data_IF_640117142563
#
_entry.id   IF_640117142563
#
_cell.length_a   1.000
_cell.length_b   1.000
_cell.length_c   1.000
_cell.angle_alpha   90.00
_cell.angle_beta   90.00
_cell.angle_gamma   90.00
#
_symmetry.space_group_name_H-M   'P 1'
#
loop_
_entity.id
_entity.type
_entity.pdbx_description
1 polymer ?
#
# COMPACT_ATOMS: atom_id res chain seq x y z
N UNK A 1 19.52 -33.88 -19.47
CA UNK A 1 18.09 -34.53 -19.52
C UNK A 1 17.37 -34.21 -19.85
N UNK A 2 16.19 -34.83 -20.61
CA UNK A 2 14.92 -34.40 -21.03
C UNK A 2 14.07 -33.78 -20.62
N UNK A 3 13.31 -32.87 -21.14
CA UNK A 3 12.33 -32.15 -20.63
C UNK A 3 10.94 -32.02 -21.75
N UNK A 4 9.95 -32.44 -21.37
CA UNK A 4 8.51 -32.14 -22.12
C UNK A 4 7.37 -30.87 -21.36
N UNK A 5 6.78 -30.36 -22.29
CA UNK A 5 6.06 -29.33 -21.86
C UNK A 5 4.71 -29.70 -21.98
N UNK A 6 3.62 -29.55 -21.57
CA UNK A 6 1.88 -29.82 -21.87
C UNK A 6 1.10 -28.41 -21.31
N UNK A 7 0.73 -27.96 -21.93
CA UNK A 7 0.09 -26.45 -21.43
C UNK A 7 -1.56 -27.16 -21.39
N UNK A 8 -1.44 -26.88 -19.87
CA UNK A 8 -3.03 -27.58 -19.13
C UNK A 8 -4.25 -26.40 -19.21
N UNK A 9 -3.28 -24.93 -19.00
CA UNK A 9 -4.60 -23.75 -19.85
C UNK A 9 -3.65 -22.91 -20.07
N UNK A 10 -4.29 -21.51 -20.54
CA UNK A 10 -3.47 -20.63 -20.81
C UNK A 10 -2.62 -20.20 -19.72
N UNK A 11 -2.53 -20.22 -18.30
CA UNK A 11 -1.69 -19.67 -17.28
C UNK A 11 -1.16 -21.10 -16.50
N UNK A 12 -1.42 -22.22 -17.17
CA UNK A 12 -0.65 -23.17 -16.25
C UNK A 12 -0.30 -24.29 -17.24
N UNK A 13 1.34 -25.15 -16.96
CA UNK A 13 1.82 -25.70 -17.44
C UNK A 13 2.29 -26.83 -16.46
N UNK A 14 2.72 -27.94 -17.47
CA UNK A 14 3.03 -29.00 -16.72
C UNK A 14 4.54 -29.62 -17.48
N UNK A 15 5.36 -29.56 -16.88
CA UNK A 15 6.89 -30.03 -16.93
C UNK A 15 7.19 -31.60 -16.58
N UNK A 16 7.10 -32.12 -17.71
CA UNK A 16 7.71 -33.42 -17.44
C UNK A 16 9.33 -33.72 -17.80
N UNK A 17 10.06 -34.22 -16.63
CA UNK A 17 11.51 -33.91 -16.52
C UNK A 17 11.88 -35.50 -16.26
N UNK A 18 12.77 -36.02 -17.00
CA UNK A 18 13.04 -37.32 -16.95
C UNK A 18 14.93 -37.23 -16.86
N UNK A 19 15.63 -37.12 -15.98
CA UNK A 19 17.00 -37.53 -15.35
C UNK A 19 17.84 -38.07 -15.21
N UNK A 20 18.68 -38.71 -16.31
CA UNK A 20 19.30 -40.13 -16.37
C UNK A 20 20.22 -39.54 -14.84
N UNK A 21 20.35 -40.82 -13.88
CA UNK A 21 20.74 -41.39 -12.59
C UNK A 21 22.62 -40.77 -12.41
N UNK A 22 22.95 -40.55 -13.75
CA UNK A 22 24.02 -39.55 -14.00
C UNK A 22 24.85 -38.40 -13.66
N UNK A 23 23.44 -37.45 -13.39
CA UNK A 23 23.52 -36.71 -13.66
C UNK A 23 23.21 -36.31 -12.26
N UNK A 24 22.71 -37.05 -10.92
CA UNK A 24 22.48 -37.23 -10.05
C UNK A 24 23.25 -37.45 -9.14
N UNK A 25 24.31 -37.55 -9.52
CA UNK A 25 25.63 -38.40 -9.18
C UNK A 25 26.49 -36.79 -8.12
N UNK A 26 26.60 -35.69 -8.52
CA UNK A 26 26.69 -34.63 -7.91
C UNK A 26 26.04 -34.39 -6.57
N UNK A 27 24.81 -34.44 -6.32
CA UNK A 27 23.85 -34.16 -5.56
C UNK A 27 23.67 -35.86 -4.90
N UNK A 28 23.88 -36.53 -5.03
CA UNK A 28 24.24 -38.14 -3.85
C UNK A 28 25.71 -37.97 -3.43
N UNK A 29 26.81 -37.30 -3.57
CA UNK A 29 28.20 -36.92 -3.11
C UNK A 29 27.57 -36.10 -2.55
N UNK A 30 26.75 -35.31 -2.36
CA UNK A 30 26.55 -33.88 -1.75
C UNK A 30 25.79 -33.74 -0.77
N UNK A 31 24.51 -35.18 -0.48
CA UNK A 31 23.91 -35.69 0.02
C UNK A 31 24.68 -36.87 1.38
N UNK A 32 25.52 -37.69 0.65
CA UNK A 32 26.46 -38.24 1.29
C UNK A 32 27.17 -37.72 2.59
N UNK A 33 27.51 -36.43 1.84
CA UNK A 33 28.58 -35.26 3.13
C UNK A 33 27.41 -34.62 3.75
N UNK A 34 26.17 -34.37 3.53
CA UNK A 34 25.28 -33.47 4.26
C UNK A 34 25.09 -34.82 5.54
N UNK A 35 24.46 -35.94 4.66
CA UNK A 35 24.52 -37.39 6.07
C UNK A 35 25.58 -37.23 6.74
N UNK A 36 26.98 -37.66 6.56
CA UNK A 36 27.92 -37.93 7.26
C UNK A 36 28.20 -36.40 8.45
N UNK A 37 27.85 -35.12 7.81
CA UNK A 37 28.24 -34.46 9.11
C UNK A 37 26.89 -34.14 10.21
N UNK A 38 25.85 -34.75 9.92
CA UNK A 38 25.01 -34.73 10.50
C UNK A 38 24.60 -36.24 12.06
N UNK A 39 25.30 -36.73 11.14
CA UNK A 39 24.98 -38.21 12.19
C UNK A 39 26.48 -38.61 12.61
N UNK A 40 26.33 -39.71 13.77
CA UNK A 40 27.17 -40.17 14.52
C UNK A 40 27.25 -41.56 14.58
N UNK A 41 28.07 -42.18 13.88
CA UNK A 41 27.92 -43.72 14.49
C UNK A 41 29.13 -44.34 14.80
N UNK A 42 28.86 -45.60 15.77
CA UNK A 42 30.00 -45.80 16.69
C UNK A 42 30.82 -46.51 16.29
N UNK A 43 32.04 -46.23 16.48
CA UNK A 43 33.21 -46.56 15.75
C UNK A 43 34.24 -45.78 14.74
N UNK A 44 33.26 -44.63 13.96
CA UNK A 44 33.39 -43.75 13.13
C UNK A 44 33.71 -42.37 13.69
N UNK A 45 34.22 -41.24 13.03
CA UNK A 45 34.38 -39.81 13.12
C UNK A 45 34.05 -39.42 12.46
N UNK A 46 32.91 -38.91 13.14
CA UNK A 46 31.80 -37.35 12.44
C UNK A 46 32.50 -36.81 11.55
N UNK A 47 31.93 -36.72 10.37
CA UNK A 47 32.33 -36.36 8.78
C UNK A 47 33.26 -37.82 8.14
N UNK A 48 33.46 -38.53 8.71
CA UNK A 48 34.42 -39.74 8.27
C UNK A 48 33.63 -41.03 8.01
N UNK A 49 32.42 -41.38 7.76
CA UNK A 49 31.68 -42.41 7.85
C UNK A 49 31.63 -42.72 6.15
N UNK A 50 32.07 -43.88 6.11
CA UNK A 50 32.23 -45.17 4.29
C UNK A 50 30.53 -44.56 3.66
N UNK A 51 30.02 -44.64 2.53
CA UNK A 51 28.86 -44.38 2.39
C UNK A 51 28.10 -45.57 2.62
N UNK A 52 28.91 -47.08 2.29
CA UNK A 52 28.27 -47.98 2.55
C UNK A 52 27.45 -48.28 3.91
N UNK A 53 28.80 -47.57 4.77
CA UNK A 53 27.72 -47.54 6.40
C UNK A 53 26.76 -46.73 6.41
N UNK A 54 26.46 -45.79 5.84
CA UNK A 54 25.68 -45.24 6.03
C UNK A 54 24.03 -45.48 5.11
N UNK A 55 24.40 -46.06 3.96
CA UNK A 55 23.12 -46.73 3.05
C UNK A 55 23.07 -48.36 4.07
N UNK A 56 24.07 -49.02 5.01
CA UNK A 56 23.04 -49.71 5.42
C UNK A 56 22.70 -49.50 7.24
N UNK A 57 22.97 -48.06 7.71
CA UNK A 57 22.29 -47.86 9.02
C UNK A 57 21.27 -46.95 8.84
N UNK A 58 21.09 -46.28 8.25
CA UNK A 58 20.18 -45.23 7.23
C UNK A 58 19.47 -45.30 6.19
N UNK A 59 19.59 -46.78 5.28
CA UNK A 59 19.05 -46.96 3.98
C UNK A 59 19.51 -46.09 2.92
N UNK A 60 19.65 -46.42 2.18
CA UNK A 60 20.06 -45.84 0.43
C UNK A 60 18.66 -45.11 0.48
N UNK A 61 17.65 -45.22 0.78
CA UNK A 61 16.28 -44.91 0.30
C UNK A 61 16.49 -43.03 0.89
N UNK A 62 16.86 -42.89 2.07
CA UNK A 62 17.53 -41.67 2.95
C UNK A 62 18.13 -40.96 2.09
N UNK A 63 19.47 -41.54 1.81
CA UNK A 63 20.19 -40.82 0.98
C UNK A 63 19.64 -40.02 -0.05
N UNK A 64 18.64 -41.29 -0.98
CA UNK A 64 18.08 -40.30 -2.55
C UNK A 64 17.10 -39.56 -2.31
N UNK A 65 16.91 -39.79 -1.52
CA UNK A 65 15.25 -38.77 -0.96
C UNK A 65 16.16 -37.12 -0.62
N UNK A 66 17.97 -37.05 0.00
CA UNK A 66 18.17 -35.59 0.43
C UNK A 66 18.83 -35.73 -1.00
N UNK A 67 19.15 -36.68 -1.68
CA UNK A 67 19.78 -36.18 -3.09
C UNK A 67 18.89 -35.39 -4.12
N UNK A 68 17.68 -36.14 -4.42
CA UNK A 68 16.86 -35.82 -4.97
C UNK A 68 16.23 -33.90 -4.33
N UNK A 69 16.19 -34.06 -3.50
CA UNK A 69 15.87 -32.62 -2.70
C UNK A 69 16.37 -31.55 -2.85
N UNK A 70 17.70 -32.04 -3.06
CA UNK A 70 18.88 -31.10 -3.56
C UNK A 70 19.12 -30.93 -4.61
N UNK A 71 18.56 -31.48 -5.70
CA UNK A 71 18.78 -31.86 -7.25
C UNK A 71 17.26 -31.55 -7.97
N UNK A 72 16.43 -31.39 -7.35
CA UNK A 72 14.72 -31.14 -7.70
C UNK A 72 14.86 -29.46 -8.24
N UNK A 73 15.69 -28.43 -7.41
CA UNK A 73 15.87 -26.92 -7.56
C UNK A 73 16.29 -26.70 -8.95
N UNK A 74 17.70 -27.28 -9.14
CA UNK A 74 18.26 -27.93 -10.13
C UNK A 74 18.24 -27.69 -11.43
N UNK A 75 17.45 -29.13 -11.44
CA UNK A 75 16.70 -29.57 -12.60
C UNK A 75 15.43 -29.23 -13.19
N UNK A 76 14.83 -28.10 -12.27
CA UNK A 76 13.73 -27.70 -12.55
C UNK A 76 13.70 -26.31 -13.04
N UNK A 77 14.98 -25.64 -12.94
CA UNK A 77 15.69 -24.36 -13.43
C UNK A 77 15.86 -24.69 -14.75
N UNK A 78 16.74 -25.63 -14.85
CA UNK A 78 17.34 -25.90 -16.48
C UNK A 78 16.24 -26.64 -17.50
N UNK A 79 14.98 -26.72 -16.88
CA UNK A 79 13.68 -27.55 -17.55
C UNK A 79 13.22 -26.39 -18.14
N UNK A 80 13.24 -24.94 -16.92
CA UNK A 80 12.32 -24.20 -17.15
C UNK A 80 13.20 -23.33 -18.33
N UNK A 81 14.30 -23.02 -18.22
CA UNK A 81 14.97 -22.20 -18.94
C UNK A 81 14.72 -22.71 -20.50
N UNK A 82 15.19 -24.11 -20.51
CA UNK A 82 15.28 -25.02 -21.84
C UNK A 82 13.57 -24.66 -22.55
N UNK A 83 12.83 -24.22 -21.89
CA UNK A 83 11.45 -24.71 -22.06
C UNK A 83 11.02 -22.86 -22.43
N UNK A 84 11.83 -21.90 -22.06
CA UNK A 84 11.69 -20.45 -22.43
C UNK A 84 10.53 -19.98 -21.81
N UNK A 85 10.37 -20.49 -20.24
CA UNK A 85 9.30 -20.54 -19.59
C UNK A 85 9.26 -18.99 -18.50
N UNK A 86 8.12 -18.35 -18.52
CA UNK A 86 8.20 -17.51 -17.46
C UNK A 86 7.09 -17.60 -15.97
N UNK A 87 7.38 -18.65 -15.29
CA UNK A 87 7.17 -19.12 -13.81
C UNK A 87 6.72 -18.11 -13.19
N UNK A 88 5.40 -17.97 -12.47
CA UNK A 88 4.62 -17.57 -11.60
C UNK A 88 4.44 -18.27 -10.37
N UNK A 89 5.53 -17.74 -9.21
CA UNK A 89 5.61 -18.47 -7.75
C UNK A 89 6.23 -19.85 -7.57
N UNK A 90 6.12 -21.02 -6.86
CA UNK A 90 6.45 -21.94 -6.41
C UNK A 90 5.73 -23.30 -7.49
N UNK A 91 6.83 -23.94 -8.30
CA UNK A 91 5.89 -25.01 -8.77
C UNK A 91 5.60 -26.18 -7.80
N UNK A 92 4.47 -27.02 -8.06
CA UNK A 92 3.73 -28.11 -7.61
C UNK A 92 5.17 -29.49 -7.86
N UNK A 93 5.46 -30.00 -7.46
CA UNK A 93 6.41 -30.89 -7.88
C UNK A 93 6.20 -32.28 -7.29
N UNK A 94 5.88 -33.39 -8.35
CA UNK A 94 5.41 -34.46 -7.73
C UNK A 94 6.49 -35.78 -8.67
N UNK A 95 7.41 -35.86 -7.25
CA UNK A 95 8.11 -37.31 -8.08
C UNK A 95 7.36 -38.34 -8.92
N UNK A 96 6.95 -38.64 -9.76
CA UNK A 96 6.72 -39.69 -10.52
C UNK A 96 6.97 -41.39 -10.56
N UNK A 97 8.52 -41.18 -10.62
CA UNK A 97 9.50 -42.62 -10.68
C UNK A 97 10.70 -42.27 -10.24
N UNK A 98 11.81 -43.31 -9.25
CA UNK A 98 12.84 -43.15 -8.71
C UNK A 98 13.52 -44.21 -8.76
N UNK A 99 14.37 -45.01 -9.68
CA UNK A 99 14.87 -46.23 -10.31
C UNK A 99 16.38 -45.91 -9.85
N UNK A 100 16.97 -46.35 -8.56
CA UNK A 100 18.20 -46.93 -8.08
C UNK A 100 18.96 -46.99 -9.37
N UNK A 101 20.19 -46.02 -9.85
CA UNK A 101 21.50 -46.39 -10.70
C UNK A 101 20.54 -46.08 -12.36
N UNK A 102 19.35 -45.85 -12.63
CA UNK A 102 18.63 -45.77 -13.51
C UNK A 102 17.90 -44.35 -14.24
N UNK A 103 17.03 -43.53 -13.89
CA UNK A 103 16.76 -42.72 -13.93
C UNK A 103 16.17 -42.00 -12.59
N UNK A 104 15.59 -40.47 -12.66
CA UNK A 104 14.87 -39.86 -11.83
C UNK A 104 13.71 -39.23 -12.46
N UNK A 105 12.41 -39.43 -12.50
CA UNK A 105 11.50 -38.70 -13.38
C UNK A 105 10.61 -38.00 -12.54
N UNK A 106 10.43 -37.04 -13.01
CA UNK A 106 9.21 -35.64 -12.12
C UNK A 106 8.19 -34.86 -12.69
N UNK A 107 7.33 -34.83 -12.20
CA UNK A 107 6.30 -33.74 -13.04
C UNK A 107 5.98 -32.67 -12.06
N UNK A 108 6.65 -31.44 -12.82
CA UNK A 108 6.35 -29.95 -12.22
C UNK A 108 5.21 -29.08 -12.79
N UNK A 109 4.29 -29.06 -12.12
CA UNK A 109 3.08 -28.07 -12.35
C UNK A 109 3.40 -26.46 -11.90
N UNK A 110 3.33 -25.31 -12.64
CA UNK A 110 3.65 -24.35 -12.36
C UNK A 110 2.61 -22.85 -13.28
N UNK A 111 2.46 -21.59 -12.83
CA UNK A 111 1.64 -20.98 -13.03
C UNK A 111 2.74 -20.19 -14.20
N UNK A 112 2.17 -19.97 -15.25
CA UNK A 112 2.67 -18.65 -16.02
C UNK A 112 2.38 -17.84 -16.24
N UNK A 113 3.42 -16.59 -16.29
CA UNK A 113 2.92 -15.31 -17.54
C UNK A 113 2.35 -15.42 -18.75
N UNK A 114 0.63 -15.60 -18.90
CA UNK A 114 -0.09 -15.69 -20.34
C UNK A 114 0.71 -14.67 -21.47
N UNK A 115 0.67 -15.52 -22.76
CA UNK A 115 0.88 -14.45 -23.67
C UNK A 115 -0.20 -13.64 -23.62
N UNK A 116 -0.11 -12.00 -24.10
CA UNK A 116 -0.87 -11.48 -24.77
C UNK A 116 -0.85 -10.50 -25.78
N UNK A 117 -1.93 -10.36 -26.19
CA UNK A 117 -1.61 -9.61 -27.56
C UNK A 117 -2.37 -7.89 -27.31
N UNK A 118 -1.50 -7.32 -27.37
CA UNK A 118 -2.14 -5.65 -26.76
C UNK A 118 -2.65 -5.14 -28.20
N UNK A 119 -4.02 -5.54 -28.38
CA UNK A 119 -4.65 -4.02 -29.47
C UNK A 119 -4.83 -2.97 -29.41
N UNK A 120 -4.44 -2.45 -30.80
CA UNK A 120 -3.93 -1.01 -30.79
C UNK A 120 -5.29 0.00 -29.94
N UNK A 121 -4.35 1.08 -28.90
CA UNK A 121 -5.13 2.05 -27.91
C UNK A 121 -5.40 3.34 -28.20
N UNK A 122 -5.12 3.53 -29.61
CA UNK A 122 -4.87 4.95 -29.98
C UNK A 122 -6.22 5.28 -29.79
N UNK A 123 -7.44 4.92 -30.14
CA UNK A 123 -8.73 5.07 -30.11
C UNK A 123 -9.60 5.03 -28.82
N UNK A 124 -8.60 5.19 -27.48
CA UNK A 124 -8.91 5.06 -25.99
C UNK A 124 -9.81 6.54 -26.18
N UNK A 125 -11.05 6.33 -25.96
CA UNK A 125 -12.06 8.03 -24.95
C UNK A 125 -12.51 7.72 -23.97
N UNK A 126 -11.96 8.77 -22.83
CA UNK A 126 -12.33 9.00 -21.69
C UNK A 126 -13.09 10.13 -20.85
N UNK A 127 -13.50 10.45 -20.15
CA UNK A 127 -14.36 11.73 -19.92
C UNK A 127 -13.48 11.99 -18.49
N UNK A 128 -13.76 13.06 -17.77
CA UNK A 128 -13.26 13.26 -16.58
C UNK A 128 -13.79 14.73 -16.28
N UNK A 129 -14.03 14.48 -14.86
CA UNK A 129 -14.02 15.91 -14.29
C UNK A 129 -13.66 17.13 -14.41
N UNK A 130 -14.56 18.14 -15.01
CA UNK A 130 -13.63 19.65 -14.94
C UNK A 130 -12.88 20.31 -14.12
N UNK A 131 -12.06 20.65 -14.13
CA UNK A 131 -11.41 21.85 -13.17
C UNK A 131 -12.03 22.72 -12.60
N UNK A 132 -13.22 22.80 -12.05
CA UNK A 132 -13.79 24.30 -12.00
C UNK A 132 -13.56 24.84 -10.29
N UNK A 133 -12.84 25.78 -9.90
CA UNK A 133 -12.83 26.39 -8.43
C UNK A 133 -14.15 27.25 -8.02
N UNK A 134 -14.59 26.85 -7.73
CA UNK A 134 -15.71 27.44 -6.95
C UNK A 134 -15.60 29.12 -6.28
N UNK A 135 -16.07 30.18 -6.15
CA UNK A 135 -16.24 31.35 -4.90
C UNK A 135 -16.33 30.43 -3.83
N UNK A 136 -17.24 29.53 -3.41
CA UNK A 136 -17.37 28.32 -2.35
C UNK A 136 -16.37 28.00 -1.71
N UNK A 137 -15.94 27.27 -3.03
CA UNK A 137 -14.34 26.33 -2.37
C UNK A 137 -13.44 27.47 -1.80
N UNK A 138 -13.04 28.39 -2.24
CA UNK A 138 -12.10 29.48 -1.96
C UNK A 138 -12.59 29.88 -0.20
N UNK A 139 -14.10 29.99 -0.36
CA UNK A 139 -14.31 30.81 1.04
C UNK A 139 -14.29 29.68 1.99
N UNK A 140 -14.20 27.71 1.75
CA UNK A 140 -14.22 26.66 2.56
C UNK A 140 -13.15 26.77 2.93
N UNK A 141 -11.99 26.97 1.83
CA UNK A 141 -10.63 26.33 2.20
C UNK A 141 -10.16 27.85 3.01
N UNK A 142 -10.44 29.22 3.03
CA UNK A 142 -9.80 30.17 3.80
C UNK A 142 -10.98 29.85 5.29
N UNK A 143 -11.87 29.92 5.29
CA UNK A 143 -12.38 29.07 6.66
C UNK A 143 -11.77 28.11 7.00
N UNK A 144 -11.51 26.91 6.83
CA UNK A 144 -10.64 25.91 7.34
C UNK A 144 -9.29 26.71 7.70
N UNK A 145 -9.00 27.47 6.99
CA UNK A 145 -7.34 28.24 7.44
C UNK A 145 -7.94 29.32 8.53
N UNK A 146 -8.78 29.87 8.68
CA UNK A 146 -9.49 31.01 9.77
C UNK A 146 -9.58 30.13 11.25
N UNK A 147 -10.26 28.84 11.11
CA UNK A 147 -10.42 28.01 11.86
C UNK A 147 -9.53 27.73 12.97
N UNK A 148 -8.39 27.35 12.02
CA UNK A 148 -6.89 27.28 12.96
C UNK A 148 -6.12 28.11 13.83
N UNK A 149 -6.60 29.75 13.16
CA UNK A 149 -6.15 30.47 13.98
C UNK A 149 -7.30 31.12 14.61
N UNK A 150 -8.20 30.39 15.39
CA UNK A 150 -8.96 30.65 16.43
C UNK A 150 -8.61 30.77 17.92
N UNK A 151 -8.32 32.33 18.38
CA UNK A 151 -8.16 32.10 19.83
C UNK A 151 -8.90 31.96 20.84
N UNK A 152 -8.80 31.27 21.84
CA UNK A 152 -9.94 30.83 22.84
C UNK A 152 -9.44 31.82 24.48
N UNK A 153 -10.42 32.27 24.57
CA UNK A 153 -10.19 32.93 26.09
C UNK A 153 -11.55 32.19 27.12
N UNK A 154 -11.14 31.69 28.24
CA UNK A 154 -11.79 31.70 29.75
C UNK A 154 -13.13 32.63 29.47
N UNK A 155 -14.04 31.81 30.01
CA UNK A 155 -15.30 32.42 30.60
C UNK A 155 -15.98 31.91 31.57
N UNK A 156 -16.68 32.73 32.27
CA UNK A 156 -17.58 32.30 33.32
C UNK A 156 -18.85 32.43 32.89
N UNK A 157 -19.10 31.63 32.30
CA UNK A 157 -21.28 31.61 31.30
C UNK A 157 -21.22 30.44 31.17
N UNK A 158 -22.62 30.14 30.86
CA UNK A 158 -22.95 28.54 30.31
C UNK A 158 -22.10 28.61 28.58
N UNK A 159 -22.02 27.23 28.13
CA UNK A 159 -21.27 26.97 27.36
C UNK A 159 -22.40 27.21 26.30
N UNK A 160 -21.99 27.88 24.87
CA UNK A 160 -22.67 28.14 23.91
C UNK A 160 -21.56 27.55 22.29
N UNK A 161 -22.62 27.10 21.37
CA UNK A 161 -22.45 26.66 19.99
C UNK A 161 -20.87 27.64 19.74
N UNK A 162 -20.48 26.66 19.12
CA UNK A 162 -18.74 27.04 19.10
C UNK A 162 -17.94 27.16 19.98
N UNK A 163 -18.26 27.67 21.07
CA UNK A 163 -17.80 27.30 22.31
C UNK A 163 -16.14 25.96 22.21
N UNK A 164 -15.03 26.37 22.95
CA UNK A 164 -14.42 25.40 23.20
C UNK A 164 -14.33 25.17 24.68
N UNK A 165 -14.92 23.57 25.14
CA UNK A 165 -15.30 23.62 26.56
C UNK A 165 -13.95 21.92 26.43
N UNK A 166 -13.18 22.31 27.97
CA UNK A 166 -12.41 21.26 28.63
C UNK A 166 -13.47 20.09 29.26
N UNK A 167 -13.76 18.88 28.90
CA UNK A 167 -14.47 18.15 29.17
C UNK A 167 -13.51 16.86 30.18
N UNK A 168 -14.25 16.39 31.08
CA UNK A 168 -13.88 15.09 31.50
C UNK A 168 -15.21 13.74 31.31
N UNK A 169 -15.12 13.08 30.56
CA UNK A 169 -16.18 11.78 30.32
C UNK A 169 -15.88 10.85 30.66
N UNK A 170 -17.12 9.89 31.48
CA UNK A 170 -17.05 8.58 32.14
C UNK A 170 -18.00 8.02 31.04
N UNK A 171 -17.91 6.79 30.40
CA UNK A 171 -18.58 5.99 30.21
C UNK A 171 -19.21 4.66 30.85
N UNK A 172 -20.48 4.00 30.70
CA UNK A 172 -20.60 2.99 31.36
C UNK A 172 -21.50 2.35 30.54
N UNK A 173 -21.01 1.09 30.47
CA UNK A 173 -22.12 -0.11 29.79
C UNK A 173 -23.13 -1.16 30.66
N UNK A 174 -24.29 -1.16 30.90
CA UNK A 174 -24.65 -1.92 31.68
C UNK A 174 -24.73 -1.67 33.28
N UNK A 175 -24.25 -0.57 33.51
CA UNK A 175 -24.35 0.06 34.79
C UNK A 175 -22.14 -0.20 35.06
N UNK A 176 -21.52 -0.80 34.05
CA UNK A 176 -20.31 -0.97 35.00
C UNK A 176 -19.66 -0.02 34.09
N UNK A 177 -18.54 0.82 35.10
CA UNK A 177 -18.03 1.86 34.23
C UNK A 177 -16.43 1.13 33.30
N UNK A 178 -16.76 1.78 32.19
CA UNK A 178 -15.14 0.73 31.50
C UNK A 178 -13.90 1.78 31.60
N UNK A 179 -13.01 1.22 32.12
CA UNK A 179 -11.76 1.57 32.45
C UNK A 179 -10.93 2.48 31.50
N UNK A 180 -11.33 1.86 29.78
CA UNK A 180 -11.15 2.66 28.37
C UNK A 180 -12.14 3.91 27.71
N UNK A 181 -13.22 3.67 28.32
CA UNK A 181 -14.36 4.80 28.60
C UNK A 181 -14.42 6.39 29.37
N UNK A 182 -13.13 6.41 30.21
CA UNK A 182 -12.27 7.28 31.31
C UNK A 182 -11.81 8.14 30.41
N UNK A 183 -12.16 9.31 29.86
CA UNK A 183 -11.28 10.84 29.76
C UNK A 183 -11.31 11.76 30.61
N UNK A 184 -10.34 12.73 30.42
CA UNK A 184 -9.70 13.70 31.46
C UNK A 184 -9.23 14.65 30.47
N UNK A 185 -10.07 16.17 30.85
CA UNK A 185 -9.36 17.34 30.62
C UNK A 185 -9.10 16.95 28.75
N UNK A 186 -10.37 16.32 28.07
CA UNK A 186 -10.54 16.54 26.49
C UNK A 186 -10.99 18.05 26.21
N UNK A 187 -10.34 18.60 25.04
CA UNK A 187 -10.81 19.87 24.40
C UNK A 187 -11.96 19.18 23.51
N UNK A 188 -13.38 19.91 23.53
CA UNK A 188 -13.88 19.62 22.67
C UNK A 188 -14.69 20.88 21.76
N UNK A 189 -14.98 21.31 20.75
CA UNK A 189 -15.80 22.15 20.35
C UNK A 189 -16.93 21.93 20.18
N UNK A 190 -17.67 22.90 20.87
CA UNK A 190 -19.03 22.60 20.48
C UNK A 190 -20.06 22.53 19.12
N UNK A 191 -20.53 21.87 18.60
CA UNK A 191 -21.44 21.49 17.39
C UNK A 191 -19.94 21.06 15.95
N UNK A 192 -18.93 20.15 17.08
CA UNK A 192 -17.69 20.06 15.47
C UNK A 192 -18.29 18.45 15.27
N UNK A 193 -19.14 17.93 16.17
CA UNK A 193 -19.42 16.20 15.72
C UNK A 193 -18.48 14.92 15.89
N UNK A 194 -17.19 15.82 16.76
CA UNK A 194 -16.00 15.04 16.22
C UNK A 194 -15.74 13.78 17.29
N UNK A 195 -16.71 14.02 18.55
CA UNK A 195 -16.82 12.99 19.27
C UNK A 195 -18.14 12.42 19.13
N UNK A 196 -18.55 12.08 20.57
CA UNK A 196 -19.90 11.37 20.86
C UNK A 196 -21.38 11.54 20.04
N UNK A 197 -22.64 10.82 19.87
CA UNK A 197 -23.70 11.58 19.30
C UNK A 197 -24.70 11.88 20.64
N UNK A 198 -24.73 13.27 20.47
CA UNK A 198 -25.50 13.94 21.50
C UNK A 198 -24.70 14.69 22.49
N UNK A 199 -23.28 14.61 22.83
CA UNK A 199 -22.80 15.35 23.11
C UNK A 199 -22.64 16.69 23.32
N UNK A 200 -23.10 17.04 22.14
CA UNK A 200 -23.03 18.79 21.33
C UNK A 200 -24.25 19.12 22.67
N UNK A 201 -25.66 18.08 22.33
CA UNK A 201 -27.22 18.69 23.19
C UNK A 201 -26.63 18.68 25.05
N UNK A 202 -26.43 17.68 25.37
CA UNK A 202 -25.75 17.78 26.68
C UNK A 202 -24.48 18.90 27.50
N UNK A 203 -23.82 19.13 26.79
CA UNK A 203 -23.00 19.99 26.93
C UNK A 203 -23.46 21.52 26.89
N UNK A 204 -24.36 21.86 25.74
CA UNK A 204 -24.92 23.39 25.62
C UNK A 204 -25.51 23.49 26.77
N UNK A 205 -24.90 24.85 27.32
CA UNK A 205 -25.89 25.35 28.92
C UNK A 205 -25.39 24.83 29.87
N UNK A 206 -23.97 24.32 30.04
CA UNK A 206 -23.72 23.77 31.04
C UNK A 206 -22.52 24.76 31.77
N UNK A 207 -21.99 25.36 32.70
CA UNK A 207 -21.26 26.07 33.19
C UNK A 207 -20.06 25.06 33.99
N UNK A 208 -18.99 25.90 33.82
CA UNK A 208 -17.79 24.93 34.26
C UNK A 208 -18.12 24.51 36.16
N UNK A 209 -18.16 23.51 36.37
CA UNK A 209 -17.98 22.24 37.01
C UNK A 209 -19.73 21.92 36.54
N UNK A 210 -20.22 21.99 35.50
CA UNK A 210 -21.72 21.12 35.37
C UNK A 210 -21.37 19.96 34.91
N UNK A 211 -22.44 18.74 35.27
CA UNK A 211 -22.39 17.40 34.83
C UNK A 211 -23.62 17.04 34.21
N UNK A 212 -23.58 16.37 33.02
CA UNK A 212 -25.24 15.65 32.11
C UNK A 212 -24.04 14.67 32.23
N UNK A 213 -25.68 13.83 31.71
CA UNK A 213 -25.37 12.38 31.18
C UNK A 213 -26.58 12.19 30.17
N UNK A 214 -25.60 11.48 28.94
CA UNK A 214 -26.78 11.45 27.69
C UNK A 214 -26.47 9.75 27.44
N UNK A 215 -26.83 9.46 26.31
CA UNK A 215 -26.69 8.18 26.25
C UNK A 215 -26.34 8.22 24.74
N UNK A 216 -25.15 7.32 24.51
CA UNK A 216 -24.25 7.53 22.94
C UNK A 216 -23.83 5.78 22.65
N UNK A 217 -23.41 5.58 21.13
CA UNK A 217 -23.15 4.39 21.02
C UNK A 217 -21.76 4.77 21.08
N UNK A 218 -20.86 4.10 21.63
CA UNK A 218 -19.32 3.88 21.21
C UNK A 218 -18.07 3.85 20.35
N UNK A 219 -17.95 5.17 19.58
CA UNK A 219 -16.72 5.17 18.16
C UNK A 219 -15.84 3.99 18.49
N UNK A 220 -15.18 3.49 19.54
CA UNK A 220 -14.03 2.78 19.76
C UNK A 220 -13.93 2.22 21.24
N UNK A 221 -12.68 1.52 21.46
CA UNK A 221 -12.47 1.01 22.74
C UNK A 221 -13.33 -0.36 22.91
N UNK A 222 -12.51 -1.07 23.73
CA UNK A 222 -13.35 -2.22 24.03
C UNK A 222 -15.18 -3.05 24.08
N UNK A 223 -15.60 -1.71 24.28
CA UNK A 223 -17.10 -1.87 24.01
C UNK A 223 -17.44 -1.12 22.60
N UNK A 224 -17.23 -0.64 21.37
CA UNK A 224 -17.25 -0.20 20.46
C UNK A 224 -18.46 -0.40 19.98
N UNK A 225 -19.30 0.02 19.52
CA UNK A 225 -20.54 -0.25 18.59
C UNK A 225 -21.89 -0.78 19.49
N UNK A 226 -21.65 -0.50 21.26
CA UNK A 226 -22.26 -0.58 22.35
C UNK A 226 -22.96 0.38 22.89
N UNK A 227 -23.98 0.65 22.83
CA UNK A 227 -25.07 1.76 23.81
C UNK A 227 -24.60 1.65 24.91
N UNK A 228 -23.94 2.98 25.44
CA UNK A 228 -23.16 3.71 26.86
C UNK A 228 -23.59 4.80 27.67
N UNK A 229 -23.96 4.53 28.77
CA UNK A 229 -24.70 5.59 29.32
C UNK A 229 -23.45 6.56 29.65
N UNK A 230 -23.08 8.10 29.36
CA UNK A 230 -21.37 8.68 29.45
C UNK A 230 -22.31 10.21 30.21
N UNK A 231 -21.16 10.51 31.04
CA UNK A 231 -21.62 10.88 32.05
C UNK A 231 -20.51 12.37 31.41
N UNK A 232 -20.42 13.32 30.95
CA UNK A 232 -19.87 14.83 30.49
C UNK A 232 -19.77 15.55 32.09
N UNK A 233 -18.14 15.71 32.34
CA UNK A 233 -17.79 17.06 33.29
C UNK A 233 -17.54 17.89 32.40
N UNK A 234 -18.09 19.64 32.09
CA UNK A 234 -17.36 20.46 31.84
C UNK A 234 -16.32 21.21 32.92
N UNK A 235 -15.12 20.59 32.71
CA UNK A 235 -14.03 21.70 33.76
C UNK A 235 -13.43 22.86 33.25
N UNK A 236 -14.04 23.41 32.15
CA UNK A 236 -13.74 24.75 31.65
C UNK A 236 -14.57 25.00 30.07
N UNK A 237 -14.99 26.73 30.20
CA UNK A 237 -15.59 26.77 29.31
C UNK A 237 -14.42 28.06 28.77
N UNK A 238 -14.24 28.10 27.22
CA UNK A 238 -13.63 28.87 26.93
C UNK A 238 -14.21 29.42 25.21
N UNK A 239 -14.61 30.80 25.21
CA UNK A 239 -15.03 31.44 24.06
C UNK A 239 -14.12 31.00 23.23
N UNK A 240 -14.38 30.82 21.90
CA UNK A 240 -13.64 30.40 20.14
C UNK A 240 -13.96 32.12 19.68
N UNK A 241 -13.15 32.60 19.58
CA UNK A 241 -12.89 34.16 18.77
C UNK A 241 -12.08 34.23 17.29
N UNK A 242 -12.68 34.00 16.36
CA UNK A 242 -12.22 33.32 15.04
C UNK A 242 -12.09 35.22 14.31
N UNK A 243 -10.85 35.54 14.04
CA UNK A 243 -9.97 36.41 13.35
C UNK A 243 -10.96 37.15 12.87
N UNK A 244 -11.17 38.43 12.41
CA UNK A 244 -11.95 38.93 11.01
C UNK A 244 -11.18 38.69 10.18
N UNK A 245 -12.49 38.24 8.85
CA UNK A 245 -11.42 37.96 7.43
C UNK A 245 -10.88 39.59 6.56
N UNK A 246 -10.11 39.98 6.85
CA UNK A 246 -9.14 40.89 6.76
C UNK A 246 -7.85 40.90 5.94
N UNK A 247 -6.77 41.75 5.83
CA UNK A 247 -5.84 41.99 5.67
C UNK A 247 -4.54 42.01 6.73
N UNK A 248 -4.91 41.35 8.21
CA UNK A 248 -4.57 41.28 9.41
C UNK A 248 -4.37 39.43 9.68
N UNK A 249 -5.59 39.55 9.15
CA UNK A 249 -5.88 37.82 9.07
C UNK A 249 -5.03 37.18 7.97
N UNK A 250 -4.78 37.88 6.96
CA UNK A 250 -3.89 37.49 6.09
C UNK A 250 -2.00 37.53 6.09
N UNK A 251 -1.72 38.24 6.83
CA UNK A 251 -0.27 38.39 7.36
C UNK A 251 -0.35 37.56 8.68
N UNK A 252 -1.21 37.19 9.57
CA UNK A 252 -0.76 36.22 10.20
C UNK A 252 -0.72 35.05 9.92
N UNK A 253 -1.87 34.68 9.04
CA UNK A 253 -1.99 32.97 8.94
C UNK A 253 -1.13 32.51 7.39
N UNK A 254 -0.33 33.80 6.39
CA UNK A 254 0.12 33.41 5.46
C UNK A 254 1.14 34.02 5.61
N UNK A 255 2.22 34.43 4.18
CA UNK A 255 3.47 35.19 3.71
C UNK A 255 2.23 36.54 2.99
N UNK A 256 1.00 36.80 2.54
CA UNK A 256 0.98 37.25 1.83
C UNK A 256 0.05 38.60 2.72
N UNK A 257 0.06 39.65 1.76
CA UNK A 257 -0.17 40.52 2.75
C UNK A 257 -1.70 41.74 2.38
N UNK A 258 -2.03 40.69 1.80
CA UNK A 258 -3.99 41.43 1.47
C UNK A 258 -4.32 39.74 1.81
N UNK A 259 -5.68 39.67 2.03
CA UNK A 259 -6.79 38.76 1.94
C UNK A 259 -7.41 38.47 0.33
N UNK A 260 -6.95 39.23 -0.09
CA UNK A 260 -7.33 39.04 -1.93
C UNK A 260 -5.75 38.42 -2.55
N UNK A 261 -4.93 38.56 -2.09
CA UNK A 261 -3.60 37.89 -2.52
C UNK A 261 -3.64 36.05 -1.36
N UNK A 262 -4.16 36.39 -0.20
CA UNK A 262 -4.69 34.90 0.19
C UNK A 262 -5.64 33.84 -0.51
N UNK A 263 -6.42 34.66 -1.20
CA UNK A 263 -7.89 33.93 -1.96
C UNK A 263 -7.39 33.64 -3.09
N UNK A 264 -6.24 34.24 -3.72
CA UNK A 264 -5.86 34.06 -5.26
C UNK A 264 -5.06 32.72 -5.14
N UNK A 265 -4.00 32.97 -4.15
CA UNK A 265 -3.51 31.67 -3.79
C UNK A 265 -4.12 30.59 -3.23
N UNK A 266 -5.24 30.67 -2.59
CA UNK A 266 -5.97 29.38 -2.13
C UNK A 266 -6.56 28.87 -3.58
N UNK A 267 -7.01 29.54 -4.48
CA UNK A 267 -7.68 29.21 -5.82
C UNK A 267 -6.22 28.39 -6.63
N UNK A 268 -5.29 29.03 -6.70
CA UNK A 268 -4.20 28.32 -7.19
C UNK A 268 -4.06 27.14 -6.57
N UNK A 269 -3.95 26.63 -5.76
CA UNK A 269 -3.69 25.37 -4.83
C UNK A 269 -4.72 24.38 -5.31
N UNK A 270 -5.89 25.37 -5.28
CA UNK A 270 -7.01 24.20 -5.07
C UNK A 270 -7.51 23.79 -6.64
N UNK A 271 -6.94 24.76 -7.32
CA UNK A 271 -6.86 24.33 -9.00
C UNK A 271 -6.06 23.56 -9.45
N UNK A 272 -4.77 23.45 -8.98
CA UNK A 272 -3.65 22.26 -8.80
C UNK A 272 -3.80 21.22 -8.32
N UNK A 273 -4.46 20.98 -7.08
CA UNK A 273 -5.59 19.98 -6.60
C UNK A 273 -6.39 18.97 -7.45
N UNK A 274 -6.97 19.91 -7.95
CA UNK A 274 -8.14 19.59 -8.82
C UNK A 274 -7.75 18.99 -10.52
N UNK A 275 -6.82 19.72 -10.98
CA UNK A 275 -5.91 19.48 -11.94
C UNK A 275 -5.34 17.79 -11.90
N UNK A 276 -4.63 17.50 -10.65
CA UNK A 276 -3.99 16.43 -10.09
C UNK A 276 -5.37 15.15 -10.01
N UNK A 277 -5.89 15.45 -9.56
CA UNK A 277 -7.05 14.81 -8.87
C UNK A 277 -7.89 14.32 -10.48
N UNK A 278 -7.88 15.28 -11.65
CA UNK A 278 -8.32 14.99 -12.69
C UNK A 278 -7.38 14.31 -13.81
N UNK A 279 -6.15 14.59 -13.66
CA UNK A 279 -5.17 13.29 -14.01
C UNK A 279 -5.64 12.09 -13.90
N UNK A 280 -5.46 11.86 -12.37
CA UNK A 280 -5.08 10.86 -11.51
C UNK A 280 -6.36 10.04 -12.55
N UNK A 281 -7.54 10.75 -12.28
CA UNK A 281 -8.79 10.01 -12.65
C UNK A 281 -8.50 9.54 -14.54
N UNK A 282 -7.93 10.66 -15.23
CA UNK A 282 -7.98 9.80 -16.88
C UNK A 282 -6.88 9.00 -16.73
N UNK A 283 -5.41 8.71 -15.88
CA UNK A 283 -5.10 7.61 -15.58
C UNK A 283 -5.85 6.57 -15.32
N UNK A 284 -6.77 6.25 -14.12
CA UNK A 284 -7.51 5.04 -13.85
C UNK A 284 -8.50 4.68 -14.74
N UNK A 285 -9.48 6.16 -15.61
CA UNK A 285 -10.27 5.54 -16.72
C UNK A 285 -9.88 5.21 -18.00
N UNK A 286 -9.01 6.00 -18.16
CA UNK A 286 -7.80 4.89 -19.47
C UNK A 286 -7.50 3.49 -19.18
N UNK A 287 -6.48 3.37 -18.00
CA UNK A 287 -6.05 1.67 -17.50
C UNK A 287 -7.76 0.59 -17.63
N UNK A 288 -8.60 1.03 -17.25
CA UNK A 288 -9.96 0.43 -17.04
C UNK A 288 -10.24 0.07 -18.41
N UNK A 289 -10.18 1.29 -19.61
CA UNK A 289 -10.49 0.95 -21.26
C UNK A 289 -9.99 -0.01 -21.68
N UNK A 290 -8.09 0.17 -21.19
CA UNK A 290 -7.27 -0.92 -22.11
C UNK A 290 -7.88 -1.99 -21.24
N UNK A 291 -7.71 -2.54 -20.20
CA UNK A 291 -8.14 -3.68 -19.63
C UNK A 291 -9.32 -4.24 -19.69
N UNK A 292 -10.38 -3.50 -20.43
CA UNK A 292 -11.58 -4.22 -21.21
C UNK A 292 -11.38 -4.39 -22.54
N UNK A 293 -10.31 -3.83 -23.12
CA UNK A 293 -10.02 -4.02 -24.65
C UNK A 293 -8.80 -5.26 -24.70
N UNK A 294 -8.27 -5.86 -23.70
CA UNK A 294 -7.14 -7.21 -23.28
C UNK A 294 -8.28 -8.30 -22.63
N UNK A 295 -8.10 -9.82 -23.12
CA UNK A 295 -8.54 -10.44 -22.58
C UNK A 295 -7.42 -11.21 -21.54
N UNK A 296 -7.29 -11.25 -20.51
CA UNK A 296 -6.36 -11.50 -19.78
C UNK A 296 -6.60 -12.76 -18.82
N UNK A 297 -6.07 -13.88 -19.37
CA UNK A 297 -6.67 -14.96 -18.08
C UNK A 297 -5.65 -14.72 -16.73
N UNK A 298 -6.24 -15.01 -15.93
CA UNK A 298 -5.50 -14.59 -14.31
C UNK A 298 -5.52 -16.21 -13.73
N UNK A 299 -3.97 -16.72 -13.20
CA UNK A 299 -3.36 -17.69 -12.91
C UNK A 299 -4.18 -17.88 -11.68
N UNK A 300 -4.66 -18.89 -11.29
CA UNK A 300 -5.84 -19.57 -9.90
C UNK A 300 -4.94 -18.90 -8.32
N UNK A 301 -3.67 -19.80 -8.41
CA UNK A 301 -2.82 -19.17 -7.31
C UNK A 301 -2.82 -18.29 -7.19
N UNK A 302 -1.73 -17.64 -8.29
CA UNK A 302 -1.37 -15.88 -7.88
C UNK A 302 -2.71 -15.34 -7.76
N UNK A 303 -3.70 -15.49 -8.11
CA UNK A 303 -4.91 -14.50 -7.37
C UNK A 303 -5.17 -14.98 -6.13
N UNK A 304 -5.10 -16.45 -5.57
CA UNK A 304 -4.94 -16.99 -4.14
C UNK A 304 -3.87 -16.21 -3.11
N UNK A 305 -2.77 -15.96 -3.62
CA UNK A 305 -1.98 -15.49 -2.82
C UNK A 305 -1.89 -14.04 -2.52
N UNK A 306 -2.27 -13.18 -3.91
CA UNK A 306 -2.34 -12.06 -3.90
C UNK A 306 -3.27 -11.45 -3.09
N UNK A 307 -4.94 -12.10 -2.86
CA UNK A 307 -5.59 -11.97 -1.97
C UNK A 307 -5.35 -12.48 -0.88
N UNK A 308 -4.92 -13.42 -0.42
CA UNK A 308 -3.86 -13.70 0.91
C UNK A 308 -3.13 -12.48 1.63
N UNK A 309 -1.93 -11.69 0.72
CA UNK A 309 -1.55 -10.76 0.93
C UNK A 309 -1.89 -9.47 0.92
N UNK A 310 -3.12 -9.41 0.78
CA UNK A 310 -3.73 -8.03 0.99
C UNK A 310 -4.40 -8.51 2.07
N UNK A 311 -5.07 -9.33 2.15
CA UNK A 311 -5.87 -9.61 3.42
C UNK A 311 -4.98 -9.76 4.84
N UNK A 312 -3.46 -10.22 5.11
CA UNK A 312 -2.42 -9.65 5.80
C UNK A 312 -1.73 -8.06 5.81
N UNK A 313 -1.81 -7.31 5.09
CA UNK A 313 -1.29 -6.11 4.82
C UNK A 313 -2.60 -5.12 5.85
N UNK A 314 -3.54 -5.37 5.10
CA UNK A 314 -4.69 -5.09 5.92
C UNK A 314 -4.85 -5.43 7.68
N UNK A 315 -4.71 -6.31 8.06
CA UNK A 315 -4.87 -6.74 9.42
C UNK A 315 -3.70 -6.85 10.14
N UNK A 316 -2.23 -6.81 9.60
CA UNK A 316 -1.36 -6.59 10.50
C UNK A 316 -0.57 -5.64 10.23
N UNK A 317 -0.75 -5.13 9.24
CA UNK A 317 -0.58 -3.39 8.84
C UNK A 317 -1.20 -2.38 9.41
N UNK A 318 -2.35 -2.62 8.59
CA UNK A 318 -3.04 -0.66 8.85
C UNK A 318 -3.94 -1.20 9.90
N UNK A 319 -4.71 -2.53 10.37
CA UNK A 319 -5.57 -2.44 11.46
C UNK A 319 -5.11 -2.60 13.06
N UNK A 320 -4.21 -3.83 12.79
CA UNK A 320 -2.51 -3.47 13.74
C UNK A 320 -2.09 -2.34 14.39
N UNK A 321 -1.69 -1.53 13.88
CA UNK A 321 -1.71 0.07 13.83
C UNK A 321 -2.69 0.65 14.81
N UNK A 322 -3.27 0.62 14.43
CA UNK A 322 -5.19 1.00 14.81
C UNK A 322 -5.65 0.47 16.10
N UNK A 323 -4.93 -0.77 16.36
CA UNK A 323 -5.80 -1.61 17.76
C UNK A 323 -7.09 -2.23 17.29
N UNK A 324 -7.28 -2.48 15.85
CA UNK A 324 -8.77 -2.80 15.33
C UNK A 324 -8.66 -4.17 14.66
N UNK A 325 -9.88 -4.90 14.93
CA UNK A 325 -9.45 -6.27 14.39
C UNK A 325 -10.56 -6.10 13.20
N UNK A 326 -10.65 -7.49 12.10
CA UNK A 326 -11.41 -6.97 10.73
C UNK A 326 -12.67 -6.99 11.01
N UNK A 327 -13.15 -7.53 11.73
CA UNK A 327 -14.36 -7.28 12.67
C UNK A 327 -15.35 -6.27 12.71
N UNK A 328 -14.36 -5.54 13.66
CA UNK A 328 -14.75 -3.98 13.80
C UNK A 328 -14.25 -3.04 12.61
N UNK A 329 -13.57 -3.43 12.43
CA UNK A 329 -13.68 -2.47 10.49
C UNK A 329 -14.45 -2.25 9.66
N UNK A 330 -14.83 -3.92 9.82
CA UNK A 330 -16.28 -4.15 8.73
C UNK A 330 -17.36 -3.54 9.16
N UNK A 331 -17.65 -3.36 10.27
CA UNK A 331 -19.05 -2.86 11.04
C UNK A 331 -18.54 -1.30 10.79
N UNK A 332 -17.19 -1.02 11.47
CA UNK A 332 -17.19 0.53 11.04
C UNK A 332 -17.74 0.97 9.44
N UNK A 333 -17.13 -0.18 8.49
CA UNK A 333 -17.30 0.35 7.01
C UNK A 333 -19.43 0.22 6.73
N UNK A 334 -19.66 -0.46 7.67
CA UNK A 334 -21.19 -1.35 7.21
C UNK A 334 -20.96 -2.06 6.22
N UNK A 335 -19.74 -2.89 5.99
CA UNK A 335 -19.81 -3.77 5.13
C UNK A 335 -20.10 -5.37 5.79
N UNK A 336 -20.36 -6.38 5.33
CA UNK A 336 -20.38 -8.09 5.12
C UNK A 336 -18.73 -8.30 4.57
N UNK A 337 -18.63 -9.65 5.35
CA UNK A 337 -17.51 -10.08 4.89
C UNK A 337 -17.73 -10.75 3.93
N UNK A 338 -18.69 -11.25 3.38
CA UNK A 338 -18.55 -11.45 2.05
C UNK A 338 -18.38 -10.35 1.05
N UNK A 339 -19.53 -9.60 1.26
CA UNK A 339 -18.65 -8.12 0.48
C UNK A 339 -16.97 -7.73 0.37
N UNK A 340 -16.31 -7.47 1.84
CA UNK A 340 -15.40 -7.71 1.62
C UNK A 340 -14.49 -8.84 0.99
N UNK A 341 -14.75 -9.72 0.99
CA UNK A 341 -13.87 -11.17 0.32
C UNK A 341 -14.36 -10.94 -1.47
N UNK A 342 -15.41 -10.42 -2.16
CA UNK A 342 -15.93 -10.11 -3.32
C UNK A 342 -14.54 -8.47 -3.97
N UNK A 343 -15.06 -7.33 -3.38
CA UNK A 343 -14.05 -6.54 -3.07
C UNK A 343 -12.79 -6.70 -3.34
N UNK A 344 -11.84 -7.36 -2.61
CA UNK A 344 -10.77 -7.89 -2.39
C UNK A 344 -10.44 -8.80 -3.42
N UNK A 345 -11.23 -9.73 -3.74
CA UNK A 345 -10.97 -10.38 -5.30
C UNK A 345 -10.58 -9.59 -6.44
N UNK A 346 -11.85 -8.50 -6.33
CA UNK A 346 -12.38 -7.85 -7.53
C UNK A 346 -10.99 -6.90 -7.95
N UNK A 347 -10.40 -6.46 -6.64
CA UNK A 347 -9.03 -5.69 -6.80
C UNK A 347 -7.82 -6.52 -6.84
N UNK A 348 -7.99 -7.71 -6.64
CA UNK A 348 -6.86 -8.55 -6.66
C UNK A 348 -6.38 -8.90 -8.27
N UNK A 349 -8.30 -9.12 -9.04
CA UNK A 349 -7.96 -9.87 -10.21
C UNK A 349 -7.56 -8.00 -11.26
N UNK A 350 -8.32 -6.98 -10.66
CA UNK A 350 -7.69 -5.70 -11.25
C UNK A 350 -6.17 -5.39 -11.89
N UNK A 351 -5.83 -5.97 -9.96
CA UNK A 351 -4.25 -5.31 -10.19
C UNK A 351 -3.45 -6.61 -10.92
N UNK A 352 -3.60 -7.83 -10.98
CA UNK A 352 -2.74 -8.78 -11.63
C UNK A 352 -3.26 -8.33 -13.35
N UNK A 353 -3.90 -8.14 -13.64
CA UNK A 353 -4.35 -7.91 -15.11
C UNK A 353 -3.96 -6.52 -14.94
N UNK A 354 -3.62 -5.69 -14.36
CA UNK A 354 -2.71 -4.14 -14.86
C UNK A 354 -1.59 -4.73 -14.98
N UNK A 355 -0.74 -5.07 -14.50
CA UNK A 355 0.62 -5.68 -14.12
C UNK A 355 0.68 -6.36 -15.48
N UNK A 356 0.10 -7.37 -15.92
CA UNK A 356 0.32 -8.16 -16.72
C UNK A 356 0.27 -7.41 -18.56
N UNK A 357 -0.69 -6.75 -18.70
CA UNK A 357 -1.02 -5.62 -19.66
C UNK A 357 0.32 -4.66 -19.62
N UNK A 358 0.59 -4.00 -18.61
CA UNK A 358 1.75 -2.55 -18.74
C UNK A 358 2.92 -3.57 -18.98
N UNK A 359 3.31 -4.59 -18.38
CA UNK A 359 4.82 -5.42 -18.29
C UNK A 359 4.78 -6.15 -19.90
N UNK A 360 3.67 -6.18 -20.39
CA UNK A 360 3.39 -6.70 -21.85
C UNK A 360 3.51 -5.35 -22.76
N UNK A 361 3.11 -4.07 -22.41
CA UNK A 361 3.74 -2.88 -23.27
C UNK A 361 4.61 -2.18 -22.73
N UNK A 362 5.06 -2.44 -21.42
CA UNK A 362 6.48 -1.90 -21.65
C UNK A 362 7.83 -3.14 -23.06
N UNK A 363 7.12 -4.12 -23.19
CA UNK A 363 8.09 -4.86 -24.35
C UNK A 363 7.54 -4.66 -25.18
N UNK A 364 6.66 -4.15 -25.94
CA UNK A 364 5.92 -3.89 -27.01
C UNK A 364 6.60 -2.35 -27.83
N UNK A 365 6.51 -1.83 -26.57
CA UNK A 365 6.66 0.27 -26.98
C UNK A 365 8.43 0.06 -26.29
N UNK A 366 9.36 -1.06 -25.80
CA UNK A 366 10.61 -1.23 -25.59
C UNK A 366 11.16 -0.10 -24.74
N UNK A 367 10.55 0.08 -23.90
CA UNK A 367 10.49 1.19 -22.80
C UNK A 367 11.46 0.70 -22.13
N UNK A 368 12.59 1.86 -21.69
CA UNK A 368 13.84 1.36 -20.82
C UNK A 368 13.30 2.12 -19.28
N UNK A 369 14.20 2.17 -18.42
CA UNK A 369 13.92 2.82 -17.40
C UNK A 369 15.68 3.12 -17.30
N UNK A 370 15.61 4.41 -17.24
CA UNK A 370 16.90 5.27 -16.73
C UNK A 370 17.35 5.00 -15.26
N UNK A 371 18.70 6.25 -14.76
CA UNK A 371 18.95 6.34 -13.78
C UNK A 371 18.02 7.12 -12.84
N UNK A 372 18.12 8.20 -13.77
CA UNK A 372 17.05 9.72 -13.48
C UNK A 372 16.16 9.08 -12.82
N UNK A 373 15.03 8.42 -13.92
CA UNK A 373 13.77 8.30 -13.62
C UNK A 373 13.87 7.25 -12.43
N UNK A 374 14.68 6.03 -12.16
CA UNK A 374 14.65 5.76 -11.12
C UNK A 374 15.05 6.18 -9.89
N UNK A 375 15.51 6.91 -9.90
CA UNK A 375 15.95 7.75 -8.53
C UNK A 375 15.31 9.03 -7.99
N UNK A 376 14.26 9.35 -9.24
CA UNK A 376 13.47 10.29 -8.64
C UNK A 376 11.85 9.19 -8.19
N UNK A 377 11.95 8.14 -8.70
CA UNK A 377 10.68 6.99 -8.36
C UNK A 377 11.08 6.69 -6.97
N UNK A 378 12.68 6.49 -6.53
CA UNK A 378 12.85 6.25 -5.56
C UNK A 378 12.88 7.54 -4.18
N UNK A 379 13.36 8.63 -4.88
CA UNK A 379 12.95 9.39 -4.06
C UNK A 379 11.26 9.86 -3.36
N UNK A 380 10.52 10.01 -4.35
CA UNK A 380 9.33 9.55 -4.51
C UNK A 380 8.30 8.95 -3.69
N UNK A 381 9.17 7.39 -3.29
CA UNK A 381 8.83 6.61 -2.19
C UNK A 381 9.48 6.72 -1.24
N UNK A 382 10.78 6.84 -0.85
CA UNK A 382 11.02 7.67 0.24
C UNK A 382 10.33 8.62 1.06
N UNK A 383 9.93 9.74 0.65
CA UNK A 383 8.93 10.58 1.30
C UNK A 383 7.92 9.77 1.72
N UNK A 384 6.95 9.00 0.59
CA UNK A 384 5.41 8.26 1.10
C UNK A 384 6.12 7.67 2.75
N UNK A 385 7.13 6.97 2.75
CA UNK A 385 7.23 5.96 3.92
C UNK A 385 7.79 6.75 5.29
N UNK A 386 8.23 8.36 5.10
CA UNK A 386 8.78 9.15 5.69
C UNK A 386 10.60 8.53 6.50
N UNK A 387 11.34 8.16 5.14
CA UNK A 387 12.24 7.86 5.14
C UNK A 387 13.27 8.93 4.71
N UNK A 388 14.48 9.33 4.78
CA UNK A 388 15.66 9.65 4.46
C UNK A 388 15.45 8.98 2.57
N UNK A 389 16.12 9.71 1.64
CA UNK A 389 16.50 8.83 -0.21
C UNK A 389 17.25 7.84 1.01
N UNK A 390 18.54 8.15 1.56
CA UNK A 390 19.39 7.44 1.37
C UNK A 390 18.99 5.87 2.07
N UNK A 391 17.89 6.24 3.85
CA UNK A 391 18.06 4.98 4.15
C UNK A 391 16.62 3.91 3.35
N UNK A 392 16.27 4.80 2.60
CA UNK A 392 15.43 3.46 1.63
C UNK A 392 16.00 3.03 0.42
N UNK A 393 16.77 3.87 0.14
CA UNK A 393 17.85 3.11 -1.19
C UNK A 393 18.50 1.99 -0.54
N UNK A 394 19.18 2.21 0.24
CA UNK A 394 19.94 1.36 1.24
C UNK A 394 18.82 -0.01 1.43
N UNK A 395 17.50 0.27 2.25
CA UNK A 395 16.97 -1.03 2.48
C UNK A 395 16.35 -1.74 1.42
N UNK A 396 16.05 -1.47 0.18
CA UNK A 396 16.11 -1.56 -1.31
C UNK A 396 16.83 -2.85 -1.74
N UNK A 397 18.25 -2.07 -1.86
CA UNK A 397 18.92 -2.96 -2.14
C UNK A 397 19.64 -3.88 -1.17
N UNK A 398 19.57 -3.74 -0.35
CA UNK A 398 19.92 -5.06 1.09
C UNK A 398 18.26 -5.87 0.51
N UNK A 399 17.25 -5.25 0.99
CA UNK A 399 16.26 -6.58 0.75
C UNK A 399 15.98 -6.83 -1.03
N UNK A 400 16.84 -6.61 -1.98
CA UNK A 400 17.21 -7.04 -3.58
C UNK A 400 15.93 -6.77 -3.87
N UNK A 401 15.03 -5.50 -3.71
CA UNK A 401 13.87 -4.94 -4.13
C UNK A 401 14.23 -4.19 -5.63
N UNK A 402 15.26 -3.49 -5.66
CA UNK A 402 15.84 -3.08 -6.85
C UNK A 402 14.83 -3.55 -8.30
N UNK A 403 14.93 -4.85 -8.93
CA UNK A 403 14.10 -5.28 -10.04
C UNK A 403 12.77 -5.04 -9.72
N UNK A 404 12.13 -5.02 -8.76
CA UNK A 404 10.54 -4.53 -8.33
C UNK A 404 10.61 -2.95 -8.76
N UNK A 405 11.20 -2.22 -8.17
CA UNK A 405 11.32 -0.88 -8.60
C UNK A 405 11.48 -0.81 -9.95
N UNK A 406 12.28 -1.10 -10.93
CA UNK A 406 12.22 -0.95 -12.15
C UNK A 406 11.55 -1.06 -12.98
N UNK A 407 10.16 -2.28 -12.18
CA UNK A 407 8.83 -2.95 -13.31
C UNK A 407 8.14 -1.50 -12.80
N UNK A 408 7.89 -0.89 -11.55
CA UNK A 408 6.87 0.29 -10.80
C UNK A 408 7.49 1.17 -12.09
N UNK A 409 8.30 1.18 -12.17
CA UNK A 409 8.77 2.87 -13.06
C UNK A 409 8.92 2.02 -13.98
N UNK A 410 8.88 1.47 -15.27
CA UNK A 410 8.41 0.65 -16.46
C UNK A 410 7.14 0.71 -16.53
N UNK A 411 6.20 0.48 -15.74
CA UNK A 411 4.85 0.10 -16.06
C UNK A 411 4.33 1.61 -15.76
N UNK A 412 4.66 2.54 -15.18
CA UNK A 412 4.19 3.78 -15.01
C UNK A 412 4.17 4.80 -16.52
N UNK A 413 5.65 4.46 -16.49
CA UNK A 413 6.09 4.68 -18.45
C UNK A 413 4.99 4.12 -19.49
N UNK A 414 4.74 2.82 -19.33
CA UNK A 414 3.62 2.12 -19.76
C UNK A 414 2.42 2.85 -20.05
N UNK A 415 1.79 3.22 -18.96
CA UNK A 415 0.30 3.97 -18.46
C UNK A 415 0.46 5.17 -19.02
N UNK A 416 1.35 5.79 -18.93
CA UNK A 416 1.82 7.19 -19.50
C UNK A 416 1.45 7.43 -20.72
N UNK A 417 2.44 6.42 -22.15
CA UNK A 417 2.29 6.09 -23.36
C UNK A 417 0.97 5.84 -23.83
N UNK A 418 -0.07 5.20 -23.32
CA UNK A 418 -1.28 4.86 -23.42
C UNK A 418 -2.10 6.34 -22.86
N UNK A 419 -2.09 6.71 -22.01
CA UNK A 419 -3.10 7.95 -21.68
C UNK A 419 -2.51 9.24 -22.50
N UNK A 420 -1.26 9.11 -23.28
CA UNK A 420 -0.82 10.12 -23.96
C UNK A 420 -1.45 10.01 -25.53
N UNK A 421 -1.66 8.70 -25.72
CA UNK A 421 -2.19 8.20 -27.20
C UNK A 421 -3.63 8.50 -27.04
N UNK A 422 -4.55 8.79 -25.44
CA UNK A 422 -5.61 8.26 -25.40
C UNK A 422 -6.31 9.93 -26.06
N UNK A 423 -7.46 10.02 -25.54
CA UNK A 423 -8.57 11.31 -26.10
C UNK A 423 -8.98 11.85 -24.33
N UNK A 424 -8.83 12.46 -24.24
CA UNK A 424 -9.61 12.63 -22.62
C UNK A 424 -9.55 13.90 -22.90
N UNK A 425 -11.18 13.57 -22.66
CA UNK A 425 -12.49 14.90 -22.75
C UNK A 425 -13.06 15.24 -21.39
N UNK A 426 -12.92 16.54 -20.55
CA UNK A 426 -14.10 16.91 -19.49
C UNK A 426 -15.40 16.45 -19.13
N UNK A 427 -16.16 16.92 -18.30
CA UNK A 427 -17.64 17.13 -18.62
C UNK A 427 -18.29 18.11 -19.20
N UNK A 428 -17.50 19.15 -19.60
CA UNK A 428 -17.44 20.01 -20.40
C UNK A 428 -17.41 19.92 -22.16
N UNK A 429 -16.58 19.18 -22.32
CA UNK A 429 -16.69 18.35 -23.43
C UNK A 429 -15.46 18.80 -23.87
N UNK A 430 -14.41 19.76 -23.51
CA UNK A 430 -13.09 20.66 -23.98
C UNK A 430 -11.76 19.20 -23.39
N UNK A 431 -10.90 19.15 -24.35
CA UNK A 431 -9.35 18.85 -24.52
C UNK A 431 -9.23 18.63 -23.38
N UNK A 432 -8.73 17.80 -22.22
CA UNK A 432 -7.96 18.10 -21.36
C UNK A 432 -6.35 17.33 -21.87
N UNK A 433 -4.96 18.33 -21.54
CA UNK A 433 -4.02 18.29 -21.56
C UNK A 433 -3.29 18.22 -20.15
N UNK A 434 -2.44 16.84 -20.84
CA UNK A 434 -2.14 16.15 -19.31
C UNK A 434 -0.32 16.32 -19.35
N UNK A 435 -0.33 16.87 -20.19
CA UNK A 435 1.53 17.23 -20.71
C UNK A 435 1.80 18.69 -19.44
N UNK A 436 1.26 19.22 -19.11
CA UNK A 436 1.49 20.42 -18.67
C UNK A 436 1.95 19.79 -17.03
N UNK A 437 1.52 18.61 -16.79
CA UNK A 437 2.14 18.12 -14.95
C UNK A 437 3.60 18.05 -14.93
N UNK A 438 4.05 17.73 -15.98
CA UNK A 438 5.52 17.64 -15.54
C UNK A 438 6.71 18.56 -15.20
N UNK A 439 5.81 19.70 -15.71
CA UNK A 439 6.49 21.42 -15.55
C UNK A 439 6.32 21.62 -14.32
N UNK A 440 5.18 21.60 -13.57
CA UNK A 440 5.03 21.93 -12.02
C UNK A 440 5.61 21.39 -10.95
N UNK A 441 5.25 19.84 -11.27
CA UNK A 441 6.12 19.00 -10.34
C UNK A 441 7.43 19.20 -9.93
N UNK A 442 8.24 19.58 -11.46
CA UNK A 442 9.90 20.10 -11.04
C UNK A 442 9.85 20.87 -10.42
N UNK A 443 9.34 22.04 -10.98
CA UNK A 443 8.91 23.58 -9.62
C UNK A 443 8.87 23.03 -8.26
N UNK A 444 7.83 22.40 -8.09
CA UNK A 444 7.69 21.98 -6.64
C UNK A 444 8.45 21.34 -5.89
N UNK A 445 9.27 20.18 -7.01
CA UNK A 445 10.35 19.62 -6.47
C UNK A 445 11.57 20.16 -5.96
N UNK A 446 12.13 20.91 -7.42
CA UNK A 446 12.86 21.89 -6.76
C UNK A 446 12.73 23.08 -5.76
N UNK A 447 12.01 23.76 -5.57
CA UNK A 447 11.79 24.91 -4.37
C UNK A 447 11.58 23.92 -2.92
N UNK A 448 11.25 22.51 -3.24
CA UNK A 448 11.14 22.00 -1.98
C UNK A 448 12.72 21.41 -2.09
N UNK A 449 13.75 21.17 -2.70
CA UNK A 449 15.43 21.04 -2.47
C UNK A 449 15.65 21.90 -1.83
N UNK A 450 15.29 23.13 -2.60
CA UNK A 450 16.33 25.00 -1.89
C UNK A 450 15.86 25.03 -0.95
N UNK A 451 14.51 24.84 -0.28
CA UNK A 451 14.20 24.86 0.98
C UNK A 451 14.77 23.97 2.05
N UNK A 452 14.81 22.71 2.13
CA UNK A 452 15.33 21.88 2.58
C UNK A 452 16.61 21.68 2.76
N UNK A 453 17.79 22.36 1.34
CA UNK A 453 19.15 22.47 1.23
C UNK A 453 19.59 24.31 2.25
N UNK A 454 18.39 25.34 2.04
CA UNK A 454 18.52 26.46 3.22
C UNK A 454 18.34 25.91 4.54
N UNK A 455 17.55 25.02 5.14
CA UNK A 455 17.09 24.92 6.29
C UNK A 455 18.43 24.12 6.91
N UNK A 456 19.07 23.29 6.36
CA UNK A 456 20.12 22.65 6.54
C UNK A 456 21.67 23.23 6.77
N UNK A 457 21.69 24.22 5.99
CA UNK A 457 22.76 25.65 5.77
C UNK A 457 22.29 26.36 7.70
N UNK A 458 21.38 26.48 7.52
CA UNK A 458 21.08 27.60 8.96
C UNK A 458 21.15 26.76 10.19
N UNK A 459 21.01 24.79 10.10
CA UNK A 459 21.36 24.56 11.71
C UNK A 459 23.32 23.97 11.61
N UNK A 460 24.09 24.58 10.11
CA UNK A 460 24.82 24.77 10.14
C UNK A 460 25.68 25.70 10.71
N UNK A 461 25.19 26.76 10.41
CA UNK A 461 25.90 28.25 11.27
C UNK A 461 25.82 28.29 12.59
N UNK A 462 24.45 27.67 13.35
CA UNK A 462 24.37 27.73 14.58
C UNK A 462 25.23 26.64 15.50
N UNK A 463 25.90 26.00 14.85
CA UNK A 463 26.92 24.83 15.44
C UNK A 463 28.72 25.40 15.86
N UNK A 464 29.08 26.68 14.86
CA UNK A 464 30.03 26.79 14.89
C UNK A 464 30.18 27.96 15.50
N UNK A 465 29.82 28.58 16.36
CA UNK A 465 29.71 29.55 17.50
C UNK A 465 29.02 29.30 18.88
N UNK A 466 29.21 27.93 19.27
CA UNK A 466 28.67 27.49 20.60
C UNK A 466 30.19 26.68 21.16
#
# INVERSE_FOLDING_TARGET
MKSAVETLNPTRVRLTVEVPFEELKDSLDAAYKKINQQVTVKGFRKGKIPARVIDQRFGRGAVLEEAVNDALPKFYTEAVNEAELNPLGQPEVDITELKDGETLNFTAEVDIRPALEIPDYSGIEVEVDAVEVTDEDIEKSVEQLRERFASTSPVERAAEDGDVVTIDLEAKVDGEVLEDGIANGVSYTIGSGELLDGIDDAVKGLEAGGEATFTSELKGGSAAGREAEVTVKVTQVAARELPELDDEFAQLASEFDTLDELKADSRKRLANMKTYDQATQAQERVLEKLLELVEVPVPEKLLEDEINTRKHNLEHHQLGQMGLDLEKYLEIQGKTAEEFEAETKEAAIKGIKTQFVLDELVKVEKLNVNQEELTEHLMRRAASSGMSPDQFAQAVVEGGQVPLLVGEVARGKALAVVVEAATVKDTNGELVDLDDEDEDETEAAEAAAEAAAEATDATAEEKTEG
#
